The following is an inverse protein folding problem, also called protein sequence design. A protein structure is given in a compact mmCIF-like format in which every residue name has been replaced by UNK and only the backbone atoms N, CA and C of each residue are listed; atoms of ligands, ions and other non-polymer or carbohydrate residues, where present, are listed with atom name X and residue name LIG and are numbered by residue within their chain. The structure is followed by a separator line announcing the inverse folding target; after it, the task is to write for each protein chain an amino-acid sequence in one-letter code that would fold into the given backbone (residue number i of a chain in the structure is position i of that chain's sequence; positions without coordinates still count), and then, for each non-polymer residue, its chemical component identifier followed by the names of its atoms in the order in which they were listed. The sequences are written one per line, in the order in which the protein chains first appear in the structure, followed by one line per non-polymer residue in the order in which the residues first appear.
data_IF_579989352560
#
_entry.id   IF_579989352560
#
_cell.length_a   1.000
_cell.length_b   1.000
_cell.length_c   1.000
_cell.angle_alpha   90.00
_cell.angle_beta   90.00
_cell.angle_gamma   90.00
#
_symmetry.space_group_name_H-M   'P 1'
#
loop_
_entity.id
_entity.type
_entity.pdbx_description
1 polymer ?
#
# COMPACT_ATOMS: atom_id res chain seq x y z
N UNK A 1 -12.99 12.36 -27.66
CA UNK A 1 -13.10 10.86 -27.56
C UNK A 1 -13.69 10.60 -25.83
N UNK A 2 -14.51 9.80 -25.93
CA UNK A 2 -15.36 9.19 -24.69
C UNK A 2 -14.34 7.97 -24.24
N UNK A 3 -14.46 7.26 -23.03
CA UNK A 3 -13.64 5.76 -22.64
C UNK A 3 -14.01 4.86 -23.34
N UNK A 4 -15.04 5.12 -23.93
CA UNK A 4 -16.00 3.82 -25.01
C UNK A 4 -15.41 3.58 -26.68
N UNK A 5 -15.05 4.76 -27.11
CA UNK A 5 -14.00 5.17 -28.02
C UNK A 5 -12.69 4.69 -27.98
N UNK A 6 -12.29 4.96 -26.84
CA UNK A 6 -10.95 5.30 -26.71
C UNK A 6 -10.41 2.96 -26.21
N UNK A 7 -11.69 2.79 -25.76
CA UNK A 7 -11.38 1.45 -25.85
C UNK A 7 -11.19 0.45 -26.59
N UNK A 8 -12.61 0.56 -27.61
CA UNK A 8 -13.03 -0.07 -28.91
C UNK A 8 -11.96 0.19 -30.19
N UNK A 9 -10.94 1.75 -30.07
CA UNK A 9 -9.88 1.61 -31.04
C UNK A 9 -8.27 1.35 -30.57
N UNK A 10 -8.69 0.89 -29.01
CA UNK A 10 -7.37 0.32 -29.11
C UNK A 10 -7.06 -1.58 -29.25
N UNK A 11 -6.59 -2.08 -29.90
CA UNK A 11 -6.11 -3.15 -31.01
C UNK A 11 -5.26 -3.52 -30.13
N UNK A 12 -4.58 -3.25 -29.47
CA UNK A 12 -3.38 -3.47 -28.20
C UNK A 12 -4.22 -3.21 -26.90
N UNK A 13 -4.16 -4.47 -25.91
CA UNK A 13 -4.85 -4.90 -24.64
C UNK A 13 -3.28 -3.81 -23.86
N UNK A 14 -4.36 -2.26 -23.81
CA UNK A 14 -3.19 -1.54 -22.80
C UNK A 14 -3.30 -2.00 -21.32
N UNK A 15 -1.92 -1.21 -20.68
CA UNK A 15 -1.37 -1.22 -19.14
C UNK A 15 -2.54 -0.25 -18.71
N UNK A 16 -3.17 -0.63 -17.92
CA UNK A 16 -3.93 -0.01 -16.92
C UNK A 16 -2.89 0.63 -15.79
N UNK A 17 -2.49 2.12 -15.62
CA UNK A 17 -2.00 2.71 -13.52
C UNK A 17 -3.20 2.83 -13.39
N UNK A 18 -2.46 2.09 -11.79
CA UNK A 18 -3.59 2.51 -10.84
C UNK A 18 -2.68 2.88 -9.54
N UNK A 19 -3.74 4.12 -9.06
CA UNK A 19 -3.19 4.40 -8.08
C UNK A 19 -4.23 4.79 -6.65
N UNK A 20 -4.20 5.25 -5.45
CA UNK A 20 -4.39 5.05 -4.42
C UNK A 20 -5.90 5.26 -4.54
N UNK A 21 -6.31 6.95 -5.45
CA UNK A 21 -7.56 7.01 -5.21
C UNK A 21 -8.44 5.91 -5.84
N UNK A 22 -7.91 4.73 -6.97
CA UNK A 22 -8.78 3.55 -6.47
C UNK A 22 -9.64 2.96 -5.37
N UNK A 23 -8.50 2.46 -4.79
CA UNK A 23 -8.90 2.20 -3.23
C UNK A 23 -10.05 2.89 -2.34
N UNK A 24 -9.69 4.69 -2.34
CA UNK A 24 -10.52 5.02 -2.26
C UNK A 24 -11.92 5.51 -2.68
N UNK A 25 -11.74 4.96 -3.42
CA UNK A 25 -13.28 5.19 -4.03
C UNK A 25 -14.16 4.18 -3.73
N UNK A 26 -13.41 2.60 -3.97
CA UNK A 26 -13.89 1.46 -4.09
C UNK A 26 -14.02 0.66 -2.25
N UNK A 27 -12.78 0.65 -1.56
CA UNK A 27 -12.52 0.15 -0.35
C UNK A 27 -12.88 0.55 1.08
N UNK A 28 -13.03 0.25 1.69
CA UNK A 28 -13.15 0.92 3.01
C UNK A 28 -12.20 0.42 3.39
N UNK A 29 -12.09 1.11 4.78
CA UNK A 29 -10.46 1.29 5.80
C UNK A 29 -9.18 1.48 4.52
N UNK A 30 -9.81 2.58 3.63
CA UNK A 30 -8.55 2.54 2.59
C UNK A 30 -7.96 4.34 2.73
N UNK A 31 -7.17 4.11 2.56
CA UNK A 31 -5.86 5.76 3.22
C UNK A 31 -5.56 6.44 1.92
N UNK A 32 -5.16 6.93 1.79
CA UNK A 32 -3.99 8.37 1.47
C UNK A 32 -2.88 8.53 1.59
N UNK A 33 -1.35 8.61 1.07
CA UNK A 33 -0.14 8.92 2.02
C UNK A 33 -0.33 9.39 3.52
N UNK A 34 -1.11 10.84 3.34
CA UNK A 34 -0.81 11.91 4.74
C UNK A 34 -2.21 10.66 5.48
N UNK A 35 -3.34 9.98 5.09
CA UNK A 35 -4.23 9.62 6.18
C UNK A 35 -3.55 8.24 7.16
N UNK A 36 -2.86 7.71 6.28
CA UNK A 36 -2.21 6.33 6.34
C UNK A 36 -1.38 6.81 7.76
N UNK A 37 -0.36 7.39 6.83
CA UNK A 37 0.63 7.75 8.15
C UNK A 37 0.04 8.52 9.54
N UNK A 38 -1.00 9.47 9.45
CA UNK A 38 -1.89 9.80 10.70
C UNK A 38 -2.44 9.08 11.30
N UNK A 39 -2.99 7.97 10.68
CA UNK A 39 -3.96 7.00 11.61
C UNK A 39 -2.59 6.61 12.37
N UNK A 40 -1.43 5.99 11.76
CA UNK A 40 -0.46 4.95 12.46
C UNK A 40 -0.21 5.97 13.72
N UNK A 41 0.11 7.07 13.13
CA UNK A 41 0.77 8.46 14.51
C UNK A 41 -0.40 7.85 15.76
N UNK A 42 -1.85 8.17 15.81
CA UNK A 42 -2.90 8.38 16.21
C UNK A 42 -2.75 6.84 16.74
N UNK A 43 -2.20 5.71 16.71
CA UNK A 43 -2.70 4.72 17.27
C UNK A 43 -1.54 3.91 18.24
N UNK A 44 -0.56 4.63 18.64
CA UNK A 44 0.43 4.73 19.33
C UNK A 44 0.92 5.79 20.08
N UNK A 45 0.63 7.39 19.52
CA UNK A 45 0.27 8.85 20.40
C UNK A 45 -0.27 9.20 21.03
N UNK A 46 -0.87 9.30 22.00
CA UNK A 46 -2.53 9.93 21.98
C UNK A 46 -2.53 11.54 22.07
N UNK A 47 -1.21 12.42 21.55
CA UNK A 47 -1.45 13.65 21.23
C UNK A 47 -1.63 13.46 20.08
N UNK A 48 -2.89 14.66 19.43
CA UNK A 48 -3.81 14.91 18.28
C UNK A 48 -2.78 15.70 17.52
N UNK A 49 -1.54 16.61 18.08
CA UNK A 49 -0.36 17.61 17.63
C UNK A 49 0.39 16.75 17.04
N UNK A 50 0.88 15.45 17.57
CA UNK A 50 1.84 14.98 17.37
C UNK A 50 2.37 14.86 15.74
N UNK A 51 1.71 14.29 14.86
CA UNK A 51 1.39 14.30 13.67
C UNK A 51 1.79 15.59 12.55
N UNK A 52 0.59 16.57 13.08
CA UNK A 52 0.82 17.74 12.45
C UNK A 52 2.47 18.60 12.89
N UNK A 53 2.89 18.27 13.93
CA UNK A 53 4.18 18.62 14.19
C UNK A 53 5.00 17.56 12.80
N UNK A 54 5.90 16.37 13.18
CA UNK A 54 6.36 15.82 12.03
C UNK A 54 6.26 16.21 10.75
N UNK A 55 4.73 16.96 10.65
CA UNK A 55 4.41 16.95 8.74
C UNK A 55 4.84 18.32 8.77
N UNK A 56 4.86 19.20 9.79
CA UNK A 56 5.20 20.68 9.51
C UNK A 56 6.98 20.00 9.48
N UNK A 57 7.98 19.69 10.08
CA UNK A 57 9.57 19.72 9.90
C UNK A 57 9.57 18.94 8.76
N UNK A 58 9.04 18.28 8.02
CA UNK A 58 9.03 17.74 6.36
C UNK A 58 8.28 18.62 5.05
N UNK A 59 8.22 20.24 5.26
CA UNK A 59 6.85 20.38 4.47
C UNK A 59 8.27 21.45 3.55
N UNK A 60 7.53 20.84 2.74
CA UNK A 60 7.77 22.33 1.07
C UNK A 60 7.31 23.24 0.53
N UNK A 61 8.12 24.05 -0.21
CA UNK A 61 6.73 25.02 -0.62
C UNK A 61 5.64 24.54 -1.29
N UNK A 62 5.40 22.74 -2.25
CA UNK A 62 5.07 22.41 -3.16
C UNK A 62 3.97 21.24 -2.62
N UNK A 63 4.45 20.71 -1.42
CA UNK A 63 3.96 20.03 -0.24
C UNK A 63 4.80 18.94 0.72
N UNK A 64 4.59 17.93 0.82
CA UNK A 64 5.33 17.22 2.03
C UNK A 64 5.90 15.99 1.41
N UNK A 65 7.17 15.82 2.47
CA UNK A 65 7.84 14.49 2.34
C UNK A 65 7.61 13.35 2.68
N UNK A 66 6.42 12.83 2.30
CA UNK A 66 5.81 11.70 3.14
C UNK A 66 6.72 10.70 3.04
N UNK A 67 7.75 10.04 2.60
CA UNK A 67 8.91 9.37 2.79
C UNK A 67 9.67 9.86 3.85
N UNK A 68 9.96 10.73 4.18
CA UNK A 68 10.81 11.27 5.95
C UNK A 68 9.64 11.52 6.51
N UNK A 69 8.62 11.85 6.37
CA UNK A 69 7.68 11.84 7.67
C UNK A 69 7.32 10.00 8.20
N UNK A 70 7.10 9.33 6.99
CA UNK A 70 7.10 7.16 7.66
C UNK A 70 8.54 7.23 7.95
N UNK A 71 9.66 7.73 7.71
CA UNK A 71 10.78 7.51 8.37
C UNK A 71 10.77 7.98 9.78
N UNK A 72 10.18 9.07 10.20
CA UNK A 72 10.29 9.16 11.53
C UNK A 72 9.40 8.45 12.49
N UNK A 73 7.92 7.97 12.07
CA UNK A 73 7.05 7.66 12.22
C UNK A 73 7.84 5.58 12.31
N UNK A 74 8.26 5.52 11.39
CA UNK A 74 8.87 4.03 11.50
C UNK A 74 9.36 3.89 12.74
N UNK A 75 10.51 4.96 12.73
CA UNK A 75 11.59 4.75 14.14
C UNK A 75 10.40 5.26 15.04
N UNK A 76 9.76 5.89 15.50
CA UNK A 76 9.01 6.14 16.69
C UNK A 76 8.03 4.93 17.18
N UNK A 77 7.61 4.49 16.21
CA UNK A 77 6.63 3.15 16.36
C UNK A 77 7.25 1.99 16.38
N UNK A 78 8.60 1.70 15.96
CA UNK A 78 8.97 0.48 16.67
C UNK A 78 9.81 0.78 17.64
N UNK A 79 10.33 1.72 17.80
CA UNK A 79 10.55 1.99 19.34
C UNK A 79 9.24 2.25 20.80
N UNK A 80 8.07 2.68 20.17
CA UNK A 80 6.95 2.64 21.03
C UNK A 80 6.95 1.03 21.28
N UNK A 81 6.68 0.68 20.41
CA UNK A 81 6.24 -1.30 20.39
C UNK A 81 7.35 -2.43 21.26
N UNK A 82 8.67 -1.96 21.25
CA UNK A 82 10.09 -2.13 22.13
C UNK A 82 9.75 -2.14 23.29
N UNK A 83 9.48 -0.87 23.50
CA UNK A 83 9.12 -0.52 25.10
C UNK A 83 7.93 -1.33 25.61
N UNK A 84 6.75 -1.12 24.67
CA UNK A 84 5.31 -2.16 25.31
C UNK A 84 4.65 -3.02 24.83
N UNK A 85 5.67 -3.87 24.73
CA UNK A 85 5.65 -5.62 24.47
C UNK A 85 4.91 -6.37 24.18
N UNK A 86 3.37 -6.09 25.57
CA UNK A 86 2.30 -6.33 25.66
C UNK A 86 0.98 -5.24 25.57
N UNK A 87 -0.27 -5.84 25.17
CA UNK A 87 -0.89 -4.51 25.39
C UNK A 87 -1.61 -4.92 23.52
N UNK A 88 -2.34 -3.92 23.20
CA UNK A 88 -2.80 -3.75 21.36
C UNK A 88 -2.20 -3.93 20.39
N UNK A 89 -0.38 -4.26 20.45
CA UNK A 89 0.47 -4.08 19.58
C UNK A 89 0.87 -5.61 19.76
N UNK A 90 0.99 -6.61 20.46
CA UNK A 90 1.55 -7.60 21.11
C UNK A 90 1.80 -8.36 19.78
N UNK A 91 0.29 -8.93 18.88
CA UNK A 91 0.54 -9.81 17.99
C UNK A 91 1.63 -8.99 16.62
N UNK A 92 1.67 -7.94 16.69
CA UNK A 92 2.72 -7.03 15.93
C UNK A 92 3.87 -7.75 16.40
N UNK A 93 4.71 -7.72 17.71
CA UNK A 93 5.94 -8.14 18.23
C UNK A 93 5.98 -9.16 18.04
N UNK A 94 4.63 -10.36 18.57
CA UNK A 94 5.12 -11.94 18.14
C UNK A 94 5.19 -12.15 16.47
N UNK A 95 4.68 -11.47 15.49
CA UNK A 95 5.26 -11.43 14.34
C UNK A 95 6.66 -11.13 13.81
N UNK A 96 7.08 -9.83 14.61
CA UNK A 96 8.61 -9.59 14.57
C UNK A 96 9.54 -10.18 15.20
N UNK A 97 9.56 -11.42 15.90
CA UNK A 97 10.46 -11.54 16.84
C UNK A 97 10.65 -13.13 16.06
N UNK A 98 9.08 -13.87 15.30
CA UNK A 98 9.01 -15.17 14.82
C UNK A 98 9.78 -14.52 13.30
N UNK A 99 9.52 -13.72 13.17
CA UNK A 99 10.57 -13.67 11.69
C UNK A 99 11.99 -13.20 11.82
N UNK A 100 12.28 -12.52 13.27
CA UNK A 100 14.21 -12.21 13.47
C UNK A 100 14.28 -13.71 13.47
N UNK A 101 13.96 -14.93 14.54
CA UNK A 101 13.98 -16.07 14.68
C UNK A 101 14.83 -16.68 13.37
N UNK A 102 13.72 -16.41 11.96
CA UNK A 102 13.84 -17.26 11.01
C UNK A 102 15.18 -16.26 10.06
N UNK A 103 15.92 -15.17 10.36
CA UNK A 103 16.24 -14.33 10.03
C UNK A 103 15.56 -13.22 9.00
N UNK A 104 14.25 -13.26 8.89
CA UNK A 104 13.90 -12.18 8.09
C UNK A 104 13.48 -10.86 8.82
N UNK A 105 14.46 -9.91 8.61
CA UNK A 105 14.09 -8.49 8.91
C UNK A 105 12.93 -7.89 8.18
N UNK A 106 12.29 -7.56 9.01
CA UNK A 106 10.37 -6.26 8.56
C UNK A 106 10.24 -5.90 10.08
N UNK A 107 10.42 -4.31 9.68
CA UNK A 107 9.89 -3.82 10.69
C UNK A 107 8.68 -3.76 11.81
N UNK A 108 8.60 -3.82 12.82
CA UNK A 108 7.18 -3.43 13.18
C UNK A 108 6.62 -2.87 12.20
N UNK A 109 6.65 -1.53 12.25
CA UNK A 109 5.67 -0.58 11.52
C UNK A 109 5.61 -1.38 10.14
N UNK A 110 6.32 -1.66 8.88
CA UNK A 110 5.74 -2.34 7.67
C UNK A 110 4.66 -3.79 8.15
N UNK A 111 5.17 -4.57 9.22
CA UNK A 111 4.02 -5.32 9.72
C UNK A 111 2.96 -4.63 10.34
N UNK A 112 2.72 -3.87 10.92
CA UNK A 112 1.90 -2.93 11.14
C UNK A 112 1.07 -2.58 10.37
N UNK A 113 1.65 -1.74 9.13
CA UNK A 113 0.97 -1.14 7.74
C UNK A 113 0.23 -2.57 7.00
N UNK A 114 1.02 -3.61 7.04
CA UNK A 114 0.24 -4.88 5.82
C UNK A 114 -0.76 -4.99 6.76
N UNK A 115 -1.00 -5.83 8.19
CA UNK A 115 -2.04 -6.05 9.02
C UNK A 115 -3.06 -4.84 8.50
N UNK A 116 -2.62 -3.34 9.15
CA UNK A 116 -4.16 -2.64 8.58
C UNK A 116 -4.82 -2.34 7.75
N UNK A 117 -4.03 -2.69 6.62
CA UNK A 117 -4.18 -2.57 4.84
C UNK A 117 -4.76 -3.83 4.54
N UNK A 118 -4.47 -4.96 5.03
CA UNK A 118 -4.98 -6.18 4.85
C UNK A 118 -6.85 -6.18 4.80
N UNK A 119 -7.57 -5.68 6.02
CA UNK A 119 -8.59 -5.51 6.06
C UNK A 119 -9.60 -4.71 5.59
N UNK A 120 -9.09 -4.48 4.67
CA UNK A 120 -9.62 -3.70 3.12
C UNK A 120 -10.82 -4.31 2.92
N UNK A 121 -11.85 -4.04 2.70
CA UNK A 121 -13.50 -4.55 2.03
C UNK A 121 -13.35 -3.95 1.18
N UNK A 122 -14.33 -4.35 0.02
CA UNK A 122 -15.43 -3.55 -1.04
C UNK A 122 -16.65 -2.80 -0.09
N UNK A 123 -16.67 -1.85 -0.63
CA UNK A 123 -17.85 -1.43 -0.19
C UNK A 123 -19.29 -1.46 -0.89
N UNK A 124 -20.13 -1.94 -0.21
CA UNK A 124 -21.63 -2.18 -0.24
C UNK A 124 -22.20 -1.19 -1.37
N UNK A 125 -22.47 -0.19 -1.57
CA UNK A 125 -22.23 0.97 -2.55
C UNK A 125 -21.78 1.06 -3.63
N UNK A 126 -20.43 0.46 -3.61
CA UNK A 126 -19.41 -0.03 -4.83
C UNK A 126 -19.56 -1.14 -5.89
N UNK A 127 -20.46 -1.89 -5.09
CA UNK A 127 -20.37 -3.31 -5.81
C UNK A 127 -20.71 -2.98 -7.30
N UNK A 128 -22.00 -2.17 -8.08
CA UNK A 128 -22.67 -2.21 -9.24
C UNK A 128 -21.48 -1.78 -9.80
N UNK A 129 -20.56 -0.56 -9.34
CA UNK A 129 -19.49 -0.19 -10.58
C UNK A 129 -17.97 -1.65 -10.86
N UNK A 130 -17.89 -2.17 -9.47
CA UNK A 130 -16.76 -3.18 -9.47
C UNK A 130 -17.51 -4.19 -10.50
N UNK A 131 -19.10 -4.75 -10.30
CA UNK A 131 -19.27 -5.88 -11.43
C UNK A 131 -19.11 -5.13 -13.25
N UNK A 132 -19.11 -3.43 -13.59
CA UNK A 132 -18.88 -3.19 -14.93
C UNK A 132 -17.16 -2.92 -14.95
N UNK A 133 -16.87 -2.99 -13.83
CA UNK A 133 -15.66 -2.70 -13.80
C UNK A 133 -14.29 -3.85 -14.08
N UNK A 134 -15.15 -5.40 -13.60
CA UNK A 134 -14.40 -6.73 -13.92
C UNK A 134 -14.73 -6.94 -15.48
N UNK A 135 -15.90 -6.38 -16.14
CA UNK A 135 -16.11 -6.84 -17.29
C UNK A 135 -14.46 -6.28 -18.73
N UNK A 136 -13.90 -4.69 -17.79
CA UNK A 136 -12.50 -4.20 -18.55
C UNK A 136 -11.70 -5.50 -18.39
N UNK A 137 -11.40 -6.40 -17.59
CA UNK A 137 -10.10 -7.21 -17.89
C UNK A 137 -10.02 -7.80 -19.22
N UNK A 138 -10.74 -8.08 -20.01
CA UNK A 138 -10.72 -9.08 -21.53
C UNK A 138 -10.01 -7.67 -22.65
N UNK A 139 -10.12 -6.57 -21.85
CA UNK A 139 -9.52 -5.23 -22.83
C UNK A 139 -7.96 -4.78 -22.27
N UNK A 140 -7.83 -5.39 -20.68
CA UNK A 140 -6.13 -4.96 -20.47
C UNK A 140 -5.71 -6.00 -20.36
N UNK A 141 -4.11 -5.84 -20.37
CA UNK A 141 -3.17 -6.94 -20.58
C UNK A 141 -2.86 -7.12 -19.17
N UNK A 142 -2.25 -6.10 -18.29
CA UNK A 142 -1.57 -6.21 -17.50
C UNK A 142 -1.80 -4.38 -16.31
N UNK A 143 -1.75 -4.57 -15.23
CA UNK A 143 -1.93 -3.13 -14.39
C UNK A 143 -0.27 -2.74 -13.64
N UNK A 144 -0.51 -1.84 -13.22
CA UNK A 144 0.86 -1.04 -12.80
C UNK A 144 0.36 -0.44 -11.52
N UNK A 145 0.32 -0.65 -10.31
CA UNK A 145 0.18 0.01 -9.57
C UNK A 145 1.28 0.07 -7.93
N UNK A 146 0.76 1.39 -7.36
CA UNK A 146 1.92 1.85 -6.33
C UNK A 146 0.96 1.26 -5.12
N UNK A 147 -0.03 1.05 -5.12
CA UNK A 147 -1.13 0.69 -3.86
C UNK A 147 -0.68 -0.62 -3.25
N UNK A 148 -0.46 -0.30 -1.86
CA UNK A 148 -0.54 -1.95 -1.33
C UNK A 148 -1.49 -2.89 -1.11
N UNK A 149 -2.71 -2.84 -1.03
CA UNK A 149 -4.09 -3.87 -1.19
C UNK A 149 -3.91 -4.71 -2.25
N UNK A 150 -5.23 -5.59 -1.87
CA UNK A 150 -5.27 -6.58 -3.22
C UNK A 150 -6.22 -6.82 -4.13
N UNK A 151 -7.00 -5.48 -3.80
CA UNK A 151 -8.12 -5.30 -4.78
C UNK A 151 -8.08 -5.70 -6.27
N UNK A 152 -7.19 -5.11 -7.25
CA UNK A 152 -6.98 -5.44 -8.28
C UNK A 152 -6.77 -7.05 -8.59
N UNK A 153 -6.16 -7.72 -7.86
CA UNK A 153 -5.73 -8.83 -8.03
C UNK A 153 -7.04 -9.67 -7.63
N UNK A 154 -8.16 -9.21 -6.72
CA UNK A 154 -9.12 -10.15 -6.48
C UNK A 154 -10.30 -9.53 -7.82
N UNK A 155 -10.21 -8.42 -8.05
CA UNK A 155 -10.97 -7.88 -9.06
C UNK A 155 -10.69 -8.91 -10.81
N UNK A 156 -9.50 -8.84 -11.03
CA UNK A 156 -8.90 -9.16 -12.64
C UNK A 156 -8.67 -10.62 -12.32
N UNK A 157 -8.72 -11.20 -11.19
CA UNK A 157 -7.79 -12.64 -10.68
C UNK A 157 -6.38 -12.79 -11.79
N UNK A 158 -5.55 -11.03 -11.59
CA UNK A 158 -3.86 -11.36 -12.64
C UNK A 158 -3.54 -11.62 -11.09
N UNK A 159 -1.97 -11.98 -11.53
CA UNK A 159 -1.03 -12.56 -10.84
C UNK A 159 -0.33 -11.18 -10.18
N UNK A 160 0.06 -11.18 -8.59
CA UNK A 160 0.70 -9.94 -8.48
C UNK A 160 2.18 -10.74 -8.29
N UNK A 161 3.19 -9.36 -8.63
CA UNK A 161 4.76 -9.45 -8.87
C UNK A 161 4.69 -8.37 -8.23
N UNK A 162 6.03 -8.40 -7.24
CA UNK A 162 6.32 -7.55 -6.43
C UNK A 162 7.75 -7.48 -6.08
N UNK A 163 8.38 -6.50 -6.24
CA UNK A 163 9.84 -6.72 -6.40
C UNK A 163 10.73 -7.45 -7.54
N UNK A 164 11.22 -8.23 -7.07
CA UNK A 164 12.30 -8.88 -8.20
C UNK A 164 11.78 -9.57 -9.24
N UNK A 165 10.34 -10.20 -8.46
CA UNK A 165 9.89 -10.64 -9.43
C UNK A 165 9.01 -10.50 -10.95
N UNK A 166 9.00 -9.11 -10.68
CA UNK A 166 8.50 -8.27 -12.08
C UNK A 166 9.48 -8.30 -12.83
N UNK A 167 10.74 -8.42 -13.30
CA UNK A 167 11.65 -9.25 -13.75
C UNK A 167 11.66 -10.32 -14.77
N UNK A 168 11.06 -11.15 -14.15
CA UNK A 168 10.17 -12.24 -14.69
C UNK A 168 9.20 -12.74 -15.07
N UNK A 169 8.19 -11.63 -15.29
CA UNK A 169 7.11 -11.11 -15.63
C UNK A 169 6.73 -11.75 -17.06
N UNK A 170 5.50 -12.78 -16.95
CA UNK A 170 4.77 -12.48 -18.47
C UNK A 170 3.86 -11.31 -18.86
N UNK A 171 3.86 -10.69 -19.63
CA UNK A 171 2.98 -9.19 -19.90
C UNK A 171 1.69 -8.99 -19.86
N UNK A 172 1.05 -10.27 -19.84
CA UNK A 172 -0.54 -10.69 -19.63
C UNK A 172 -0.88 -10.88 -18.56
N UNK A 173 -1.53 -10.91 -17.53
CA UNK A 173 -2.33 -10.99 -16.56
C UNK A 173 -1.84 -10.80 -15.14
N UNK A 174 -0.72 -9.51 -15.35
CA UNK A 174 0.04 -9.38 -14.19
C UNK A 174 -0.24 -7.93 -13.08
N UNK A 175 -0.30 -7.96 -12.25
CA UNK A 175 -0.63 -6.91 -11.21
C UNK A 175 1.17 -6.34 -10.56
N UNK A 176 1.74 -5.48 -11.47
CA UNK A 176 3.27 -5.08 -11.07
C UNK A 176 2.98 -3.75 -9.82
N UNK A 177 3.33 -4.61 -8.45
CA UNK A 177 3.40 -4.08 -7.29
C UNK A 177 4.90 -2.98 -7.14
N UNK A 178 4.43 -1.94 -7.81
CA UNK A 178 5.91 -1.23 -7.78
C UNK A 178 6.74 -0.77 -6.18
N UNK A 179 5.29 -0.39 -5.40
CA UNK A 179 5.70 -0.15 -3.90
C UNK A 179 5.61 -1.36 -3.17
N UNK A 180 5.34 -2.40 -3.65
CA UNK A 180 4.93 -3.32 -2.88
C UNK A 180 3.72 -3.85 -2.41
N UNK A 181 3.68 -5.24 -1.78
CA UNK A 181 2.04 -5.65 -1.28
C UNK A 181 2.01 -5.84 0.48
N UNK A 182 0.95 -6.11 0.96
CA UNK A 182 0.57 -6.44 2.66
C UNK A 182 1.09 -7.73 2.52
N UNK A 183 0.86 -8.44 1.16
CA UNK A 183 1.22 -10.16 1.69
C UNK A 183 2.73 -10.47 1.84
N UNK A 184 3.44 -9.37 1.30
CA UNK A 184 5.40 -9.54 1.36
C UNK A 184 5.62 -7.72 2.25
N UNK A 185 5.32 -7.92 3.34
CA UNK A 185 5.44 -6.68 3.85
C UNK A 185 7.19 -6.34 4.04
N UNK A 186 7.71 -7.24 3.65
CA UNK A 186 9.20 -7.10 3.74
C UNK A 186 9.78 -5.81 2.32
N UNK A 187 8.63 -6.39 1.26
CA UNK A 187 8.95 -5.44 0.09
C UNK A 187 7.52 -4.09 0.01
N UNK A 188 7.20 -3.70 1.46
CA UNK A 188 6.69 -2.45 1.01
C UNK A 188 7.83 -1.51 1.17
N UNK A 189 7.40 -0.25 -0.02
CA UNK A 189 8.30 0.70 0.55
C UNK A 189 7.63 1.83 0.45
N UNK A 190 7.92 2.71 1.83
CA UNK A 190 7.22 3.74 2.04
C UNK A 190 8.46 4.60 2.62
N UNK A 191 9.33 3.94 2.99
CA UNK A 191 10.31 5.06 4.01
C UNK A 191 11.37 5.67 2.77
N UNK A 192 12.29 7.06 3.23
CA UNK A 192 13.14 7.10 2.66
C UNK A 192 14.18 6.38 2.11
N UNK A 193 14.60 5.33 2.85
CA UNK A 193 15.88 4.17 2.79
C UNK A 193 15.50 2.88 1.88
N UNK A 194 13.50 2.43 1.62
CA UNK A 194 13.17 2.30 0.70
C UNK A 194 13.53 2.66 0.12
N UNK A 195 12.92 3.73 -0.97
CA UNK A 195 13.04 4.90 -2.23
C UNK A 195 14.59 4.73 -2.39
N UNK A 196 15.53 4.80 -1.60
CA UNK A 196 17.05 4.99 -2.09
C UNK A 196 17.45 3.52 -2.13
N UNK A 197 16.96 2.55 -1.72
CA UNK A 197 17.32 1.15 -2.50
C UNK A 197 16.46 0.74 -3.82
N UNK A 198 15.52 1.44 -3.79
CA UNK A 198 14.93 1.23 -5.27
C UNK A 198 15.18 2.06 -6.84
N UNK A 199 15.67 3.30 -6.18
CA UNK A 199 16.65 3.64 -7.37
C UNK A 199 17.47 3.31 -8.02
#
# INVERSE_FOLDING_TARGET
MNIQEFISNYHNHPVLFVGTGLSLRYLENSYSWDSLLKKVASEFNPDPEYYLDIKAEHMYPTGYAFDQIATQLEKDFNQHLKENRHGKFEHINDLFYANMEKGINISRFKLYLADLLRESTIKDSALPEIAEFKKARKNISSVITTNYDTMIEQLFGFNPLVGNSILLSNPYGSVYKIHGCVSQPDKIIITESDYEEFN
#
